data_IF_114930419114
#
_entry.id   IF_114930419114
#
_cell.length_a   1.000
_cell.length_b   1.000
_cell.length_c   1.000
_cell.angle_alpha   90.00
_cell.angle_beta   90.00
_cell.angle_gamma   90.00
#
_symmetry.space_group_name_H-M   'P 1'
#
loop_
_entity.id
_entity.type
_entity.pdbx_description
1 polymer ?
#
# COMPACT_ATOMS: atom_id res chain seq x y z
N UNK A 1 35.07 14.74 30.99
CA UNK A 1 34.62 15.59 30.09
C UNK A 1 32.81 15.66 28.92
N UNK A 2 32.07 15.51 29.92
CA UNK A 2 30.47 14.74 29.81
C UNK A 2 29.33 16.02 29.90
N UNK A 3 29.76 16.91 30.00
CA UNK A 3 28.90 18.04 30.13
C UNK A 3 28.01 18.58 28.98
N UNK A 4 28.31 18.55 27.80
CA UNK A 4 28.10 19.41 26.49
C UNK A 4 27.07 18.84 25.61
N UNK A 5 26.92 17.91 25.79
CA UNK A 5 26.05 16.57 24.92
C UNK A 5 24.40 16.80 25.49
N UNK A 6 24.46 17.40 26.37
CA UNK A 6 22.97 17.14 27.40
C UNK A 6 22.16 18.17 27.15
N UNK A 7 23.17 19.58 27.23
CA UNK A 7 22.40 20.58 26.88
C UNK A 7 22.01 21.01 25.84
N UNK A 8 22.45 20.09 24.31
CA UNK A 8 22.34 20.53 23.05
C UNK A 8 20.63 19.25 23.03
N UNK A 9 20.29 18.28 23.46
CA UNK A 9 19.44 17.22 23.69
C UNK A 9 17.82 18.26 24.46
N UNK A 10 18.22 19.43 25.25
CA UNK A 10 17.32 19.64 26.08
C UNK A 10 17.01 21.08 24.99
N UNK A 11 17.48 22.06 24.41
CA UNK A 11 16.85 22.50 23.78
C UNK A 11 16.34 22.25 22.12
N UNK A 12 16.48 20.88 21.83
CA UNK A 12 15.66 20.19 20.86
C UNK A 12 14.83 19.89 21.08
N UNK A 13 14.54 19.14 22.17
CA UNK A 13 13.08 19.22 22.76
C UNK A 13 12.09 20.27 22.91
N UNK A 14 12.70 21.43 23.75
CA UNK A 14 11.64 22.86 23.60
C UNK A 14 11.35 23.65 22.34
N UNK A 15 12.14 23.08 21.60
CA UNK A 15 11.40 23.53 19.86
C UNK A 15 10.55 22.73 19.14
N UNK A 16 10.78 20.95 19.73
CA UNK A 16 9.89 20.07 19.10
C UNK A 16 8.46 20.62 20.25
N UNK A 17 8.78 20.84 21.16
CA UNK A 17 7.57 21.26 22.11
C UNK A 17 6.78 22.25 21.53
N UNK A 18 7.73 23.55 21.25
CA UNK A 18 6.91 25.05 21.04
C UNK A 18 6.30 24.68 19.13
N UNK A 19 6.87 23.62 18.82
CA UNK A 19 6.44 23.18 16.96
C UNK A 19 4.92 22.72 17.00
N UNK A 20 5.11 21.59 17.73
CA UNK A 20 3.51 20.95 18.51
C UNK A 20 2.46 21.82 18.92
N UNK A 21 3.23 22.69 19.86
CA UNK A 21 2.02 23.40 20.44
C UNK A 21 1.26 24.68 19.28
N UNK A 22 2.93 25.10 18.37
CA UNK A 22 1.69 25.53 16.95
C UNK A 22 1.05 24.92 16.33
N UNK A 23 1.61 23.92 15.96
CA UNK A 23 0.44 22.59 15.05
C UNK A 23 -0.76 22.58 15.81
N UNK A 24 -0.97 22.39 17.31
CA UNK A 24 -2.38 22.40 17.95
C UNK A 24 -3.06 23.68 18.27
N UNK A 25 -2.18 24.80 18.10
CA UNK A 25 -2.63 26.44 18.18
C UNK A 25 -3.25 26.43 17.02
N UNK A 26 -2.53 26.26 15.48
CA UNK A 26 -3.16 26.20 13.94
C UNK A 26 -4.53 25.17 14.16
N UNK A 27 -4.43 24.43 15.05
CA UNK A 27 -5.58 23.56 14.80
C UNK A 27 -6.60 23.81 15.61
N UNK A 28 -6.71 25.05 16.69
CA UNK A 28 -7.68 24.98 18.02
C UNK A 28 -7.95 26.33 17.33
N UNK A 29 -7.01 27.26 16.69
CA UNK A 29 -7.58 28.88 16.26
C UNK A 29 -8.24 28.45 15.23
N UNK A 30 -8.83 27.81 14.25
CA UNK A 30 -8.89 27.20 13.17
C UNK A 30 -10.67 26.83 13.12
N UNK A 31 -11.47 27.35 14.61
CA UNK A 31 -12.87 27.30 14.35
C UNK A 31 -13.44 28.39 14.64
N UNK A 32 -12.70 29.67 13.88
CA UNK A 32 -13.75 30.95 13.75
C UNK A 32 -13.10 31.38 12.43
N UNK A 33 -13.46 30.09 11.15
CA UNK A 33 -14.05 30.92 9.97
C UNK A 33 -14.73 29.96 9.33
N UNK A 34 -15.65 30.52 10.08
CA UNK A 34 -17.00 30.02 9.15
C UNK A 34 -17.07 30.66 7.80
N UNK A 35 -17.24 29.34 6.91
CA UNK A 35 -17.04 30.02 5.96
C UNK A 35 -18.73 29.90 5.38
N UNK A 36 -19.07 30.90 4.16
CA UNK A 36 -20.34 30.80 4.35
C UNK A 36 -21.18 29.58 3.38
N UNK A 37 -20.25 28.55 3.08
CA UNK A 37 -20.90 27.43 2.58
C UNK A 37 -20.41 26.22 3.14
N UNK A 38 -20.94 25.86 4.39
CA UNK A 38 -20.78 24.61 5.18
C UNK A 38 -22.09 23.95 5.17
N UNK A 39 -21.51 22.79 3.98
CA UNK A 39 -22.88 21.77 3.46
C UNK A 39 -23.76 21.67 4.54
N UNK A 40 -24.99 21.79 4.26
CA UNK A 40 -26.44 21.50 5.53
C UNK A 40 -26.25 20.02 5.79
N UNK A 41 -25.83 19.97 6.70
CA UNK A 41 -26.28 18.24 7.35
C UNK A 41 -27.19 18.11 8.23
N UNK A 42 -27.85 19.16 8.79
CA UNK A 42 -29.01 19.35 9.93
C UNK A 42 -29.95 17.79 9.32
N UNK A 43 -30.28 17.77 8.18
CA UNK A 43 -31.31 16.97 8.15
C UNK A 43 -30.60 15.50 8.07
N UNK A 44 -29.91 15.45 7.26
CA UNK A 44 -29.30 14.11 7.24
C UNK A 44 -28.75 13.70 8.57
N UNK A 45 -28.15 14.42 9.45
CA UNK A 45 -27.32 13.77 10.43
C UNK A 45 -29.05 13.64 11.39
N UNK A 46 -29.84 14.31 11.49
CA UNK A 46 -31.75 13.85 12.36
C UNK A 46 -31.45 12.09 11.52
N UNK A 47 -31.71 12.10 10.38
CA UNK A 47 -31.97 10.66 9.90
C UNK A 47 -30.56 9.82 10.23
N UNK A 48 -29.40 9.94 10.16
CA UNK A 48 -28.37 9.44 11.07
C UNK A 48 -28.85 8.94 12.44
N UNK A 49 -28.72 10.15 13.21
CA UNK A 49 -29.34 10.01 14.64
C UNK A 49 -30.41 8.95 14.68
N UNK A 50 -31.62 8.91 14.35
CA UNK A 50 -33.28 8.45 14.08
C UNK A 50 -32.59 6.77 13.78
N UNK A 51 -32.22 6.63 13.09
CA UNK A 51 -31.86 5.31 12.03
C UNK A 51 -30.73 4.58 12.61
N UNK A 52 -29.89 4.90 12.67
CA UNK A 52 -28.69 4.18 13.44
C UNK A 52 -28.96 3.59 14.68
N UNK A 53 -29.52 4.73 15.40
CA UNK A 53 -29.83 3.84 16.77
C UNK A 53 -31.14 2.32 16.70
N UNK A 54 -32.01 3.02 16.25
CA UNK A 54 -33.34 2.58 16.04
C UNK A 54 -33.14 1.01 15.22
N UNK A 55 -32.18 1.27 14.14
CA UNK A 55 -32.18 -0.19 13.19
C UNK A 55 -33.44 -0.01 12.42
N UNK A 56 -34.69 0.66 12.52
CA UNK A 56 -35.57 0.70 11.89
C UNK A 56 -35.40 0.73 10.27
N UNK A 57 -36.30 0.43 9.71
CA UNK A 57 -36.47 0.51 8.49
C UNK A 57 -36.38 2.04 7.53
N UNK A 58 -35.64 2.56 6.57
CA UNK A 58 -35.52 3.10 5.94
C UNK A 58 -36.83 3.83 5.50
N UNK A 59 -37.58 5.03 5.52
CA UNK A 59 -38.75 5.13 4.62
C UNK A 59 -38.47 6.02 3.25
N UNK A 60 -39.50 5.97 2.51
CA UNK A 60 -39.26 6.98 1.45
C UNK A 60 -38.67 8.32 1.50
N UNK A 61 -39.30 9.16 2.50
CA UNK A 61 -38.57 10.77 2.58
C UNK A 61 -37.25 10.62 3.56
N UNK A 62 -36.65 9.41 4.47
CA UNK A 62 -35.46 9.44 4.76
C UNK A 62 -34.40 9.43 3.54
N UNK A 63 -34.70 8.44 2.85
CA UNK A 63 -33.98 8.25 1.33
C UNK A 63 -33.74 9.31 0.59
N UNK A 64 -35.02 10.36 0.14
CA UNK A 64 -34.93 11.69 -0.45
C UNK A 64 -33.51 12.10 0.21
N UNK A 65 -34.15 12.21 1.38
CA UNK A 65 -32.71 13.29 2.26
C UNK A 65 -31.09 12.89 2.09
N UNK A 66 -31.17 11.32 2.08
CA UNK A 66 -29.59 11.10 1.79
C UNK A 66 -29.17 11.06 0.73
N UNK A 67 -29.98 11.41 -0.60
CA UNK A 67 -30.10 11.42 -1.92
C UNK A 67 -29.78 13.03 -2.22
N UNK A 68 -30.18 13.94 -1.73
CA UNK A 68 -30.45 14.96 -1.38
C UNK A 68 -29.19 15.83 -1.06
N UNK A 69 -28.97 15.25 -0.17
CA UNK A 69 -27.28 15.89 0.71
C UNK A 69 -26.23 15.17 -0.24
N UNK A 70 -26.31 14.22 -0.52
CA UNK A 70 -25.36 13.34 -1.29
C UNK A 70 -25.16 14.52 -2.65
N UNK A 71 -26.33 14.59 -3.24
CA UNK A 71 -26.24 15.16 -4.95
C UNK A 71 -25.50 16.78 -4.51
N UNK A 72 -26.04 17.01 -3.07
CA UNK A 72 -25.91 18.62 -3.25
C UNK A 72 -24.42 19.08 -2.87
N UNK A 73 -23.89 17.96 -2.21
CA UNK A 73 -22.62 17.94 -1.85
C UNK A 73 -21.34 17.93 -2.81
N UNK A 74 -22.05 16.79 -3.47
CA UNK A 74 -20.96 16.26 -5.03
C UNK A 74 -21.26 17.72 -6.10
N UNK A 75 -22.26 18.26 -6.15
CA UNK A 75 -22.75 19.39 -6.83
C UNK A 75 -21.65 20.79 -6.16
N UNK A 76 -21.82 20.80 -5.27
CA UNK A 76 -20.84 21.86 -4.42
C UNK A 76 -19.59 21.23 -4.66
N UNK A 77 -19.07 20.58 -4.46
CA UNK A 77 -17.53 20.38 -4.91
C UNK A 77 -17.19 20.53 -6.09
N UNK A 78 -17.99 19.72 -7.43
CA UNK A 78 -17.51 20.19 -8.55
C UNK A 78 -17.86 21.34 -8.66
N UNK A 79 -18.08 23.02 -8.26
CA UNK A 79 -18.40 23.99 -8.16
C UNK A 79 -17.19 24.91 -7.17
N UNK A 80 -16.81 24.18 -6.72
CA UNK A 80 -15.53 25.06 -5.75
C UNK A 80 -14.21 24.81 -6.33
N UNK A 81 -13.70 26.39 -6.47
CA UNK A 81 -12.81 26.73 -7.07
C UNK A 81 -11.59 26.62 -5.83
N UNK A 82 -11.82 26.53 -4.39
CA UNK A 82 -10.56 26.64 -3.39
C UNK A 82 -10.32 25.46 -3.13
N UNK A 83 -9.42 24.89 -3.72
CA UNK A 83 -8.85 23.38 -2.89
C UNK A 83 -9.25 22.97 -1.29
N UNK A 84 -9.22 24.33 -0.66
CA UNK A 84 -9.18 24.14 0.70
C UNK A 84 -10.68 23.70 1.42
N UNK A 85 -11.71 24.50 0.48
CA UNK A 85 -12.98 24.21 0.57
C UNK A 85 -13.68 22.62 0.06
N UNK A 86 -12.85 22.70 -0.92
CA UNK A 86 -13.21 21.34 -1.77
C UNK A 86 -12.74 20.01 -0.94
N UNK A 87 -11.79 20.50 -0.08
CA UNK A 87 -11.32 19.15 1.25
C UNK A 87 -12.09 19.06 2.21
N UNK A 88 -13.01 20.40 3.03
CA UNK A 88 -13.93 20.50 3.57
C UNK A 88 -15.17 19.85 3.34
N UNK A 89 -15.69 20.32 1.95
CA UNK A 89 -16.83 19.69 1.42
C UNK A 89 -16.69 17.80 1.32
N UNK A 90 -15.45 17.40 1.14
CA UNK A 90 -15.15 16.34 0.71
C UNK A 90 -15.76 15.48 1.74
N UNK A 91 -14.69 15.77 3.02
CA UNK A 91 -14.85 15.72 4.55
C UNK A 91 -15.94 15.50 5.35
N UNK A 92 -16.89 16.65 4.65
CA UNK A 92 -18.37 16.80 5.72
C UNK A 92 -19.24 15.28 4.84
N UNK A 93 -19.12 15.48 3.10
CA UNK A 93 -19.94 14.35 2.64
C UNK A 93 -19.50 13.03 3.27
N UNK A 94 -18.28 12.61 3.81
CA UNK A 94 -17.97 11.52 3.95
C UNK A 94 -18.15 10.90 5.67
N UNK A 95 -18.18 11.93 6.07
CA UNK A 95 -18.52 11.89 7.56
C UNK A 95 -20.12 11.19 7.24
N UNK A 96 -21.45 11.81 6.67
CA UNK A 96 -22.02 11.58 6.58
C UNK A 96 -22.71 9.79 6.46
N UNK A 97 -21.44 9.01 5.81
CA UNK A 97 -21.91 7.82 5.34
C UNK A 97 -22.08 6.92 6.45
N UNK A 98 -21.99 7.47 7.71
CA UNK A 98 -22.85 6.24 9.16
C UNK A 98 -21.35 5.63 9.50
N UNK A 99 -21.59 4.41 9.99
CA UNK A 99 -20.27 3.54 11.13
C UNK A 99 -19.79 2.74 9.84
N UNK A 100 -19.25 1.98 10.50
CA UNK A 100 -17.98 0.96 9.30
C UNK A 100 -18.73 -0.64 9.71
N UNK A 101 -20.28 -0.47 9.91
CA UNK A 101 -21.09 -1.30 9.96
C UNK A 101 -21.56 -1.29 9.03
N UNK A 102 -22.38 -2.35 7.86
CA UNK A 102 -22.82 -2.12 7.05
C UNK A 102 -24.85 -1.91 7.70
N UNK A 103 -25.83 -1.13 7.24
CA UNK A 103 -26.80 -0.77 7.75
C UNK A 103 -27.20 -0.46 6.61
N UNK A 104 -29.20 -0.05 7.09
CA UNK A 104 -30.01 0.43 6.20
C UNK A 104 -29.67 1.52 5.48
N UNK A 105 -29.16 2.27 6.83
CA UNK A 105 -28.94 3.80 6.31
C UNK A 105 -27.70 4.08 5.32
N UNK A 106 -26.16 3.21 5.84
CA UNK A 106 -25.33 3.29 5.17
C UNK A 106 -25.10 2.76 3.53
N UNK A 107 -26.30 1.48 3.39
CA UNK A 107 -26.90 1.03 2.02
C UNK A 107 -27.00 2.02 1.09
N UNK A 108 -28.12 3.00 1.93
CA UNK A 108 -28.67 3.75 1.18
C UNK A 108 -27.98 4.64 0.69
N UNK A 109 -27.39 5.02 2.00
CA UNK A 109 -26.07 6.58 1.35
C UNK A 109 -25.06 5.75 0.44
N UNK A 110 -24.69 4.45 0.51
CA UNK A 110 -23.53 3.85 -0.87
C UNK A 110 -24.27 4.22 -2.20
N UNK A 111 -25.59 3.95 -2.36
CA UNK A 111 -26.46 4.19 -3.32
C UNK A 111 -26.62 5.43 -3.96
N UNK A 112 -26.80 6.00 -3.16
CA UNK A 112 -26.94 7.72 -3.45
C UNK A 112 -25.48 8.22 -3.73
N UNK A 113 -24.21 7.81 -3.56
CA UNK A 113 -22.95 7.92 -3.75
C UNK A 113 -22.70 7.45 -5.17
N UNK A 114 -23.04 6.30 -5.22
CA UNK A 114 -22.90 5.35 -6.26
C UNK A 114 -23.33 6.08 -7.76
N UNK A 115 -24.67 6.21 -7.58
CA UNK A 115 -25.44 6.87 -8.79
C UNK A 115 -24.53 8.52 -9.32
N UNK A 116 -24.34 9.07 -8.14
CA UNK A 116 -24.63 10.58 -8.05
C UNK A 116 -22.99 10.71 -8.22
N UNK A 117 -22.07 9.81 -7.82
CA UNK A 117 -20.18 10.08 -8.30
C UNK A 117 -20.32 9.88 -9.79
N UNK A 118 -20.26 8.67 -10.20
CA UNK A 118 -20.80 8.52 -11.50
C UNK A 118 -20.77 10.13 -12.28
N UNK A 119 -22.02 10.58 -12.51
CA UNK A 119 -22.53 11.68 -13.46
C UNK A 119 -21.19 12.81 -12.73
N UNK A 120 -21.36 12.91 -11.55
CA UNK A 120 -20.25 14.23 -11.19
C UNK A 120 -18.67 14.38 -11.87
N UNK A 121 -18.52 12.90 -11.49
CA UNK A 121 -17.13 12.59 -12.03
C UNK A 121 -16.95 12.66 -13.65
N UNK A 122 -18.06 12.58 -14.59
CA UNK A 122 -18.37 12.58 -16.06
C UNK A 122 -18.33 13.97 -16.26
N UNK A 123 -19.18 14.88 -14.92
CA UNK A 123 -19.09 16.54 -15.55
C UNK A 123 -17.62 17.59 -15.13
N UNK A 124 -17.01 16.51 -14.07
CA UNK A 124 -15.35 16.90 -13.71
C UNK A 124 -14.55 16.82 -14.62
N UNK A 125 -14.89 15.34 -15.72
CA UNK A 125 -14.25 15.40 -17.07
C UNK A 125 -14.13 16.90 -17.88
N UNK A 126 -14.92 17.40 -18.23
CA UNK A 126 -15.42 18.37 -19.06
C UNK A 126 -15.16 19.83 -18.48
N UNK A 127 -14.60 19.81 -17.23
CA UNK A 127 -13.88 21.29 -16.88
C UNK A 127 -12.76 21.09 -18.04
N UNK A 128 -12.78 22.76 -18.44
CA UNK A 128 -11.99 23.39 -18.69
C UNK A 128 -10.47 23.58 -18.27
N UNK A 129 -10.18 24.39 -17.38
CA UNK A 129 -9.23 23.93 -16.47
C UNK A 129 -8.73 22.68 -15.99
N UNK A 130 -7.89 22.26 -16.46
CA UNK A 130 -6.96 20.64 -16.06
C UNK A 130 -6.88 20.85 -15.22
N UNK A 131 -6.14 21.73 -14.53
CA UNK A 131 -5.43 21.65 -12.86
C UNK A 131 -6.85 21.31 -11.92
N UNK A 132 -7.93 22.13 -12.29
CA UNK A 132 -9.13 22.32 -11.54
C UNK A 132 -9.74 21.21 -11.85
N UNK A 133 -9.42 20.23 -13.51
CA UNK A 133 -10.40 19.12 -13.44
C UNK A 133 -9.61 18.21 -12.77
N UNK A 134 -8.22 17.83 -12.78
CA UNK A 134 -7.24 17.17 -11.92
C UNK A 134 -7.65 17.05 -10.19
N UNK A 135 -7.94 18.11 -9.55
CA UNK A 135 -8.07 17.84 -8.53
C UNK A 135 -9.36 17.36 -8.26
N UNK A 136 -10.42 17.93 -8.65
CA UNK A 136 -11.81 17.81 -8.69
C UNK A 136 -12.15 16.55 -8.59
N UNK A 137 -11.62 15.58 -10.14
CA UNK A 137 -11.59 14.25 -10.32
C UNK A 137 -10.73 13.47 -8.85
N UNK A 138 -10.18 14.16 -8.22
CA UNK A 138 -9.16 13.29 -7.37
C UNK A 138 -10.17 13.01 -6.14
N UNK A 139 -10.56 14.41 -5.77
CA UNK A 139 -11.43 14.38 -4.41
C UNK A 139 -12.54 13.24 -4.76
N UNK A 140 -13.46 13.38 -5.69
CA UNK A 140 -14.53 12.37 -6.41
C UNK A 140 -14.12 11.10 -5.93
N UNK A 141 -12.96 10.59 -6.55
CA UNK A 141 -12.34 9.71 -6.26
C UNK A 141 -11.62 9.03 -4.85
N UNK A 142 -11.22 10.07 -4.21
CA UNK A 142 -11.03 9.89 -2.53
C UNK A 142 -12.29 9.57 -2.12
N UNK A 143 -13.95 10.16 -2.13
CA UNK A 143 -15.26 9.87 -1.82
C UNK A 143 -15.11 8.62 -2.06
N UNK A 144 -15.36 8.20 -3.28
CA UNK A 144 -15.57 6.65 -3.57
C UNK A 144 -14.84 5.62 -2.65
N UNK A 145 -13.06 5.67 -2.94
CA UNK A 145 -12.22 5.15 -2.14
C UNK A 145 -12.92 5.16 -0.81
N UNK A 146 -13.16 6.10 0.45
CA UNK A 146 -13.56 6.08 1.47
C UNK A 146 -15.04 5.17 1.89
N UNK A 147 -16.27 4.94 0.67
CA UNK A 147 -17.15 4.42 0.78
C UNK A 147 -16.77 3.11 1.27
N UNK A 148 -15.69 2.37 0.75
CA UNK A 148 -15.01 0.69 1.08
C UNK A 148 -16.38 0.15 0.80
N UNK A 149 -16.85 0.16 -1.00
CA UNK A 149 -18.00 -0.84 -1.06
C UNK A 149 -17.79 -1.19 -2.39
N UNK A 150 -18.26 -2.28 -3.39
CA UNK A 150 -17.79 -2.82 -4.39
C UNK A 150 -18.68 -1.77 -5.34
N UNK A 151 -20.18 -1.07 -4.96
CA UNK A 151 -20.93 -0.50 -5.92
C UNK A 151 -19.74 0.43 -6.22
N UNK A 152 -18.81 1.02 -6.04
CA UNK A 152 -17.68 1.88 -6.34
C UNK A 152 -16.39 1.38 -7.47
N UNK A 153 -16.74 0.12 -7.64
CA UNK A 153 -15.80 -0.92 -8.52
C UNK A 153 -15.24 0.05 -9.69
N UNK A 154 -16.45 0.12 -10.56
CA UNK A 154 -16.64 1.04 -11.72
C UNK A 154 -15.74 1.60 -12.36
N UNK A 155 -16.12 2.71 -10.87
CA UNK A 155 -15.64 4.30 -10.73
C UNK A 155 -13.81 3.98 -10.81
N UNK A 156 -13.40 3.15 -9.52
CA UNK A 156 -11.72 2.42 -9.64
C UNK A 156 -11.06 2.18 -10.43
N UNK A 157 -11.83 1.13 -11.31
CA UNK A 157 -11.32 0.70 -12.14
C UNK A 157 -11.06 1.36 -13.34
N UNK A 158 -11.81 2.32 -13.82
CA UNK A 158 -12.01 3.44 -14.72
C UNK A 158 -10.87 4.41 -14.70
N UNK A 159 -9.92 4.51 -13.90
CA UNK A 159 -8.85 5.40 -13.15
C UNK A 159 -7.49 4.42 -12.70
N UNK A 160 -7.92 3.14 -12.81
CA UNK A 160 -6.84 2.38 -12.62
C UNK A 160 -5.45 3.07 -13.80
N UNK A 161 -5.62 3.37 -15.16
CA UNK A 161 -5.27 3.94 -16.56
C UNK A 161 -4.10 4.83 -15.94
N UNK A 162 -4.82 5.89 -15.60
CA UNK A 162 -4.55 7.20 -15.19
C UNK A 162 -2.94 7.58 -14.98
N UNK A 163 -2.44 8.39 -15.75
CA UNK A 163 -1.19 8.95 -15.91
C UNK A 163 -0.75 10.08 -14.61
N UNK A 164 -1.51 10.05 -13.31
CA UNK A 164 -1.53 10.95 -12.66
C UNK A 164 -1.45 9.63 -11.56
N UNK A 165 -0.16 9.84 -10.40
CA UNK A 165 0.24 8.86 -9.61
C UNK A 165 -0.96 8.92 -8.56
N UNK A 166 -1.21 10.15 -8.02
CA UNK A 166 -2.27 10.45 -7.21
C UNK A 166 -3.41 9.31 -7.35
N UNK A 167 -4.00 10.02 -8.09
CA UNK A 167 -5.39 9.60 -9.11
C UNK A 167 -4.95 8.00 -8.95
N UNK A 168 -3.99 7.16 -9.59
CA UNK A 168 -3.75 5.84 -9.56
C UNK A 168 -3.73 4.86 -8.50
N UNK A 169 -2.78 5.75 -7.49
CA UNK A 169 -3.27 4.86 -5.46
C UNK A 169 -4.66 4.77 -5.17
N UNK A 170 -5.33 6.10 -5.51
CA UNK A 170 -6.53 6.18 -4.82
C UNK A 170 -7.36 5.08 -5.67
N UNK A 171 -7.36 5.21 -7.20
CA UNK A 171 -7.90 4.18 -7.82
C UNK A 171 -7.78 2.41 -7.75
N UNK A 172 -6.46 2.67 -7.07
CA UNK A 172 -6.39 1.03 -6.00
C UNK A 172 -6.82 1.02 -4.91
N UNK A 173 -6.65 2.18 -4.33
CA UNK A 173 -7.51 1.87 -3.14
C UNK A 173 -8.91 1.31 -3.19
N UNK A 174 -9.90 2.13 -4.37
CA UNK A 174 -11.19 2.09 -4.39
C UNK A 174 -11.61 0.69 -4.72
N UNK A 175 -10.43 0.47 -5.36
CA UNK A 175 -10.86 -1.27 -5.84
C UNK A 175 -10.43 -2.64 -4.99
N UNK A 176 -9.42 -2.76 -4.73
CA UNK A 176 -7.90 -3.29 -3.50
C UNK A 176 -8.14 -3.09 -2.25
N UNK A 177 -9.01 -2.26 -1.47
CA UNK A 177 -8.78 -1.79 0.47
C UNK A 177 -9.55 -3.43 0.70
N UNK A 178 -8.82 -3.60 2.17
CA UNK A 178 -9.23 -4.58 2.62
C UNK A 178 -10.96 -5.17 2.52
N UNK A 179 -11.33 -4.04 3.15
CA UNK A 179 -12.97 -4.11 2.98
C UNK A 179 -13.33 -4.30 1.98
N UNK A 180 -12.95 -4.18 0.90
CA UNK A 180 -13.36 -5.04 -0.49
C UNK A 180 -12.92 -6.09 -0.54
N UNK A 181 -11.86 -6.46 -0.24
CA UNK A 181 -11.39 -8.12 -0.29
C UNK A 181 -12.52 -9.02 0.84
N UNK A 182 -12.77 -8.06 1.60
CA UNK A 182 -13.78 -8.67 2.65
C UNK A 182 -15.14 -9.06 2.18
N UNK A 183 -15.88 -7.73 1.22
CA UNK A 183 -16.75 -8.62 0.68
C UNK A 183 -16.90 -9.30 -0.30
N UNK A 184 -15.75 -9.60 -0.88
CA UNK A 184 -15.68 -10.16 -2.70
C UNK A 184 -15.35 -11.46 -1.82
N UNK A 185 -15.25 -12.08 -0.72
CA UNK A 185 -14.90 -13.16 -0.15
C UNK A 185 -16.14 -13.88 0.89
N UNK A 186 -16.86 -13.08 1.11
CA UNK A 186 -18.13 -13.25 2.04
C UNK A 186 -19.27 -13.97 1.22
N UNK A 187 -19.83 -14.93 2.01
CA UNK A 187 -20.92 -16.17 1.78
C UNK A 187 -21.63 -14.98 1.32
N UNK A 188 -22.20 -14.02 1.58
CA UNK A 188 -23.37 -13.27 1.71
C UNK A 188 -23.38 -12.00 0.08
N UNK A 189 -22.03 -11.33 0.39
CA UNK A 189 -22.04 -10.75 -0.68
C UNK A 189 -21.19 -10.47 -1.58
N UNK A 190 -19.85 -11.89 -1.55
CA UNK A 190 -19.04 -12.46 -2.54
C UNK A 190 -19.90 -12.18 -4.08
N UNK A 191 -18.34 -11.88 -4.84
CA UNK A 191 -18.65 -11.54 -6.35
C UNK A 191 -17.54 -12.22 -7.20
N UNK A 192 -17.55 -13.55 -7.22
CA UNK A 192 -16.26 -13.82 -8.03
C UNK A 192 -15.82 -13.57 -9.35
N UNK A 193 -17.24 -13.17 -10.03
CA UNK A 193 -16.84 -12.48 -11.78
C UNK A 193 -15.96 -10.52 -11.44
N UNK A 194 -16.43 -9.62 -10.34
CA UNK A 194 -16.10 -8.91 -10.22
C UNK A 194 -14.58 -9.24 -9.49
N UNK A 195 -14.00 -10.09 -8.68
CA UNK A 195 -13.18 -10.40 -7.71
C UNK A 195 -12.37 -10.80 -9.63
N UNK A 196 -12.78 -11.32 -10.01
CA UNK A 196 -11.62 -11.58 -11.59
C UNK A 196 -11.51 -10.65 -12.38
N UNK A 197 -12.37 -9.85 -12.53
CA UNK A 197 -12.52 -8.52 -13.34
C UNK A 197 -11.24 -7.28 -12.40
N UNK A 198 -11.19 -7.18 -11.01
CA UNK A 198 -10.67 -6.40 -10.46
C UNK A 198 -9.18 -7.23 -10.44
N UNK A 199 -8.90 -8.26 -10.34
CA UNK A 199 -7.36 -9.18 -10.45
C UNK A 199 -6.80 -8.78 -12.06
N UNK A 200 -8.02 -8.95 -12.51
CA UNK A 200 -7.21 -8.37 -14.27
C UNK A 200 -6.59 -7.38 -14.96
N UNK A 201 -7.84 -6.20 -14.19
CA UNK A 201 -7.16 -4.99 -14.08
C UNK A 201 -6.12 -3.99 -13.17
N UNK A 202 -5.56 -4.88 -12.17
CA UNK A 202 -4.59 -4.92 -10.88
C UNK A 202 -3.69 -5.51 -12.16
N UNK A 203 -3.82 -6.33 -12.70
CA UNK A 203 -2.46 -6.88 -13.30
C UNK A 203 -1.88 -6.18 -14.43
N UNK A 204 -2.72 -5.65 -15.28
CA UNK A 204 -2.78 -4.58 -16.19
C UNK A 204 -1.86 -3.42 -15.77
N UNK A 205 -2.50 -2.74 -14.58
CA UNK A 205 -1.74 -1.70 -13.95
C UNK A 205 -0.81 -1.92 -13.41
N UNK A 206 -0.56 -3.04 -12.85
CA UNK A 206 0.90 -3.00 -12.30
C UNK A 206 2.29 -3.04 -13.56
N UNK A 207 1.85 -3.44 -14.37
CA UNK A 207 2.51 -3.24 -15.66
C UNK A 207 2.99 -2.49 -16.15
N UNK A 208 2.16 -0.68 -15.41
CA UNK A 208 2.73 0.69 -16.11
C UNK A 208 3.48 1.17 -15.38
N UNK A 209 4.10 0.85 -14.07
CA UNK A 209 4.49 1.42 -13.02
C UNK A 209 3.97 1.71 -12.18
N UNK A 210 2.84 1.53 -11.27
CA UNK A 210 2.27 1.91 -9.57
C UNK A 210 3.21 2.30 -8.70
N UNK A 211 2.67 3.11 -8.05
CA UNK A 211 3.92 3.97 -7.30
C UNK A 211 3.96 2.29 -6.55
N UNK A 212 5.18 2.43 -5.32
CA UNK A 212 5.20 1.44 -4.49
C UNK A 212 3.80 1.46 -3.20
N UNK A 213 3.64 1.95 -2.67
CA UNK A 213 2.28 2.19 -2.12
C UNK A 213 1.01 1.62 -2.50
N UNK A 214 0.81 1.58 -4.39
CA UNK A 214 -0.27 0.87 -4.86
C UNK A 214 0.09 -0.16 -4.60
N UNK A 215 0.85 -0.81 -5.39
CA UNK A 215 1.45 -1.80 -4.70
C UNK A 215 1.81 -2.35 -3.92
N UNK A 216 1.58 -2.22 -2.93
CA UNK A 216 1.18 -2.43 -1.26
C UNK A 216 0.37 -3.16 -1.06
N UNK A 217 -1.01 -2.25 -1.36
CA UNK A 217 -2.33 -2.50 -1.65
C UNK A 217 -2.23 -3.67 -2.18
N UNK A 218 -2.26 -3.64 -3.96
CA UNK A 218 -2.63 -5.01 -4.56
C UNK A 218 -1.91 -5.93 -4.26
N UNK A 219 -0.83 -6.02 -3.60
CA UNK A 219 -0.42 -7.35 -2.70
C UNK A 219 -1.37 -8.03 -1.69
N UNK A 220 -1.60 -6.75 -0.92
CA UNK A 220 -2.57 -7.51 0.29
C UNK A 220 -4.05 -8.09 -0.19
N UNK A 221 -4.52 -6.79 -1.29
CA UNK A 221 -5.90 -7.73 -1.68
C UNK A 221 -5.45 -8.88 -2.14
N UNK A 222 -4.81 -9.39 -2.92
CA UNK A 222 -4.15 -10.83 -3.99
C UNK A 222 -3.89 -11.97 -3.17
N UNK A 223 -3.21 -11.63 -2.28
CA UNK A 223 -3.34 -12.41 -0.61
C UNK A 223 -4.64 -12.39 0.33
N UNK A 224 -5.21 -11.60 0.18
CA UNK A 224 -6.34 -11.77 1.27
C UNK A 224 -7.86 -12.56 0.07
N UNK A 225 -8.12 -12.07 -1.42
CA UNK A 225 -8.67 -12.85 -1.93
C UNK A 225 -7.94 -14.18 -2.47
N UNK A 226 -6.97 -14.34 -2.79
CA UNK A 226 -6.21 -15.77 -2.71
C UNK A 226 -6.57 -16.46 -3.85
N UNK A 227 -7.19 -16.08 -5.02
CA UNK A 227 -7.67 -16.61 -6.15
C UNK A 227 -6.24 -17.25 -7.29
N UNK A 228 -6.27 -18.21 -7.97
CA UNK A 228 -5.32 -18.55 -8.95
C UNK A 228 -4.64 -17.54 -9.45
N UNK A 229 -5.48 -16.51 -10.15
CA UNK A 229 -4.77 -15.44 -11.16
C UNK A 229 -4.38 -14.51 -10.03
N UNK A 230 -5.30 -14.25 -8.77
CA UNK A 230 -4.54 -13.25 -7.64
C UNK A 230 -3.40 -13.83 -7.10
N UNK A 231 -3.30 -15.36 -6.75
CA UNK A 231 -1.54 -15.89 -6.58
C UNK A 231 -0.36 -15.56 -7.77
N UNK A 232 -1.31 -15.51 -9.01
CA UNK A 232 0.22 -15.17 -10.17
C UNK A 232 0.40 -13.62 -10.18
N UNK A 233 -0.85 -12.76 -9.98
CA UNK A 233 -0.26 -11.54 -9.85
C UNK A 233 0.77 -11.24 -8.57
N UNK A 234 0.37 -12.07 -7.29
CA UNK A 234 1.68 -11.76 -6.36
C UNK A 234 3.33 -12.17 -7.22
N UNK A 235 3.45 -13.68 -8.10
CA UNK A 235 4.78 -13.76 -8.85
C UNK A 235 4.72 -12.90 -9.34
N UNK A 236 4.33 -11.71 -10.36
CA UNK A 236 4.74 -10.96 -11.20
C UNK A 236 5.20 -9.88 -10.45
N UNK A 237 4.61 -9.19 -9.22
CA UNK A 237 4.76 -8.25 -8.25
C UNK A 237 5.96 -8.62 -8.03
N UNK A 238 6.28 -9.78 -7.66
CA UNK A 238 7.94 -10.15 -7.25
C UNK A 238 8.79 -10.38 -8.12
N UNK A 239 8.75 -10.71 -9.67
CA UNK A 239 9.63 -10.16 -10.46
C UNK A 239 10.03 -8.98 -10.88
N UNK A 240 8.80 -8.10 -10.47
CA UNK A 240 9.12 -6.93 -10.85
C UNK A 240 10.02 -6.05 -10.04
N UNK A 241 9.61 -6.46 -8.65
CA UNK A 241 10.52 -6.17 -7.41
C UNK A 241 12.16 -6.67 -7.67
N UNK A 242 12.04 -7.67 -8.06
CA UNK A 242 13.61 -8.28 -8.09
C UNK A 242 14.16 -7.36 -9.31
N UNK A 243 13.65 -7.14 -10.33
CA UNK A 243 14.50 -5.94 -11.24
C UNK A 243 14.54 -4.87 -10.85
N UNK A 244 13.67 -4.37 -9.58
CA UNK A 244 14.39 -2.82 -9.35
C UNK A 244 15.27 -3.12 -8.63
N UNK A 245 15.66 -4.10 -7.85
CA UNK A 245 16.74 -4.53 -6.55
C UNK A 245 17.53 -4.78 -7.83
N UNK A 246 17.85 -5.35 -8.61
CA UNK A 246 18.84 -5.34 -9.54
C UNK A 246 19.44 -4.13 -10.59
N UNK A 247 18.55 -3.03 -10.41
CA UNK A 247 18.99 -2.24 -10.91
C UNK A 247 18.81 -1.03 -10.21
N UNK A 248 19.17 -1.25 -8.42
CA UNK A 248 19.53 -0.21 -7.40
C UNK A 248 17.98 0.64 -7.41
N UNK A 249 16.98 0.62 -7.99
CA UNK A 249 15.90 1.63 -7.85
C UNK A 249 14.88 1.33 -7.27
N UNK A 250 14.80 0.32 -6.71
CA UNK A 250 13.85 0.32 -5.35
C UNK A 250 13.46 1.28 -4.41
N UNK A 251 12.34 1.80 -4.29
CA UNK A 251 11.62 2.26 -3.43
C UNK A 251 10.85 1.62 -2.46
N UNK A 252 10.71 2.58 -1.34
CA UNK A 252 9.60 1.84 -0.08
C UNK A 252 10.11 0.23 0.18
N UNK A 253 11.65 -0.01 1.03
CA UNK A 253 11.62 -1.13 1.30
C UNK A 253 10.79 -2.03 2.02
N UNK A 254 10.07 -1.40 2.81
CA UNK A 254 8.83 -2.02 3.76
C UNK A 254 7.54 -2.63 2.85
N UNK A 255 7.88 -2.00 1.61
CA UNK A 255 6.52 -2.96 1.26
C UNK A 255 6.85 -4.92 0.77
N UNK A 256 8.21 -4.50 0.92
CA UNK A 256 8.78 -6.26 0.28
C UNK A 256 8.92 -7.11 1.98
N UNK A 257 7.88 -6.79 2.94
CA UNK A 257 7.57 -7.76 4.06
C UNK A 257 6.31 -7.88 3.89
N UNK A 258 5.17 -7.27 2.73
CA UNK A 258 3.88 -7.83 2.51
C UNK A 258 4.10 -9.16 1.46
N UNK A 259 5.13 -8.49 0.56
CA UNK A 259 5.04 -9.43 -0.66
C UNK A 259 5.47 -10.72 0.27
N UNK A 260 7.10 -10.70 0.54
CA UNK A 260 7.41 -11.80 1.01
C UNK A 260 6.48 -12.73 1.89
N UNK A 261 5.65 -12.15 2.65
CA UNK A 261 4.88 -12.78 3.65
C UNK A 261 3.79 -13.53 2.93
N UNK A 262 3.16 -12.51 1.83
CA UNK A 262 2.42 -13.52 0.62
C UNK A 262 2.76 -14.08 -0.22
N UNK A 263 3.93 -14.13 -0.32
CA UNK A 263 5.00 -16.00 -1.14
C UNK A 263 4.69 -16.84 -0.23
N UNK A 264 5.24 -16.22 1.13
CA UNK A 264 5.13 -17.49 2.16
C UNK A 264 4.27 -18.01 2.32
N UNK A 265 2.92 -17.62 2.81
CA UNK A 265 1.77 -17.46 2.38
C UNK A 265 0.85 -19.03 1.83
N UNK A 266 1.79 -18.28 0.58
CA UNK A 266 1.20 -19.22 -0.68
C UNK A 266 1.99 -20.42 -0.81
N UNK A 267 3.12 -20.51 0.04
CA UNK A 267 4.10 -21.45 0.05
C UNK A 267 3.37 -22.38 0.86
N UNK A 268 3.34 -22.10 1.97
CA UNK A 268 2.37 -23.00 3.20
C UNK A 268 1.24 -23.80 3.05
N UNK A 269 0.25 -23.08 1.91
CA UNK A 269 -1.04 -23.16 1.32
C UNK A 269 -1.09 -24.17 -0.03
N UNK A 270 -0.02 -24.12 -0.51
CA UNK A 270 0.18 -24.40 -2.42
C UNK A 270 0.22 -25.72 -2.32
N UNK A 271 -0.46 -27.36 -2.48
CA UNK A 271 -0.19 -28.59 -2.50
C UNK A 271 0.54 -28.93 -3.66
N UNK A 272 0.46 -28.16 -4.81
CA UNK A 272 0.98 -28.93 -6.43
C UNK A 272 1.85 -27.97 -6.33
N UNK A 273 3.42 -29.36 -6.56
CA UNK A 273 4.35 -28.93 -6.37
C UNK A 273 5.05 -27.83 -6.93
N UNK A 274 4.89 -27.98 -8.31
CA UNK A 274 5.55 -26.89 -9.91
C UNK A 274 5.15 -25.48 -9.34
N UNK A 275 3.85 -25.55 -8.64
CA UNK A 275 3.33 -23.77 -8.13
C UNK A 275 4.12 -23.53 -7.18
N UNK A 276 4.35 -24.30 -6.11
CA UNK A 276 5.05 -24.23 -4.63
C UNK A 276 6.50 -23.99 -5.18
N UNK A 277 7.12 -24.72 -5.58
CA UNK A 277 8.55 -25.02 -6.33
C UNK A 277 8.52 -23.15 -6.83
N UNK A 278 7.64 -22.42 -7.32
CA UNK A 278 7.97 -21.54 -8.18
C UNK A 278 7.74 -20.44 -7.06
N UNK A 279 6.93 -19.98 -6.18
CA UNK A 279 6.52 -19.23 -5.13
C UNK A 279 8.09 -19.45 -3.65
N UNK A 280 8.73 -20.65 -4.08
CA UNK A 280 9.70 -20.55 -3.04
C UNK A 280 10.82 -20.37 -3.79
N UNK A 281 11.11 -19.88 -4.89
CA UNK A 281 12.09 -19.85 -5.77
C UNK A 281 12.22 -18.26 -6.04
N UNK A 282 10.86 -17.49 -6.13
CA UNK A 282 10.62 -16.47 -5.78
C UNK A 282 11.15 -15.76 -4.47
N UNK A 283 10.11 -16.32 -3.26
CA UNK A 283 10.80 -16.04 -2.26
C UNK A 283 12.15 -15.76 -1.73
N UNK A 284 13.03 -16.80 -2.57
CA UNK A 284 14.13 -17.40 -1.87
C UNK A 284 15.34 -16.21 -2.28
N UNK A 285 14.87 -15.65 -3.83
CA UNK A 285 15.73 -14.82 -4.85
C UNK A 285 15.22 -13.19 -4.45
N UNK A 286 14.06 -12.97 -4.01
CA UNK A 286 13.90 -11.62 -3.49
C UNK A 286 14.31 -11.50 -2.02
N UNK A 287 14.42 -12.16 -1.27
CA UNK A 287 14.80 -12.26 0.20
C UNK A 287 16.30 -12.06 -0.12
N UNK A 288 16.65 -13.16 -0.59
CA UNK A 288 18.51 -13.23 -1.36
C UNK A 288 18.67 -11.16 -1.33
N UNK A 289 18.01 -10.41 -2.12
CA UNK A 289 18.02 -9.40 -2.51
C UNK A 289 18.25 -8.57 -1.61
N UNK A 290 16.76 -8.79 -0.88
CA UNK A 290 16.79 -7.66 0.54
C UNK A 290 18.02 -7.72 1.24
N UNK A 291 18.49 -8.68 1.61
CA UNK A 291 19.87 -8.91 2.35
C UNK A 291 21.30 -8.44 1.51
N UNK A 292 21.20 -9.03 0.58
CA UNK A 292 22.79 -8.55 -0.12
C UNK A 292 22.30 -6.63 -0.34
N UNK A 293 21.29 -6.28 -0.40
CA UNK A 293 20.99 -4.82 -0.57
C UNK A 293 21.74 -3.57 0.45
N UNK A 294 21.34 -4.25 1.99
CA UNK A 294 21.55 -4.37 3.34
C UNK A 294 23.56 -4.56 3.19
N UNK A 295 23.84 -5.66 2.68
CA UNK A 295 25.32 -5.70 2.84
C UNK A 295 25.89 -4.83 1.80
N UNK A 296 25.98 -4.88 0.32
CA UNK A 296 26.19 -3.78 -0.57
C UNK A 296 25.86 -2.51 -0.21
N UNK A 297 24.86 -2.41 -0.12
CA UNK A 297 24.19 -0.81 0.06
C UNK A 297 24.98 0.13 1.26
N UNK A 298 26.26 -0.19 1.81
CA UNK A 298 26.55 0.56 2.83
C UNK A 298 26.88 1.95 2.56
N UNK A 299 27.44 2.16 1.25
CA UNK A 299 27.88 3.40 1.17
C UNK A 299 26.70 4.43 0.54
N UNK A 300 25.59 3.77 -0.19
CA UNK A 300 24.39 4.39 -1.34
C UNK A 300 23.16 4.17 -0.30
N UNK A 301 23.00 3.41 0.67
CA UNK A 301 21.69 3.89 1.19
C UNK A 301 22.16 4.83 1.98
N UNK A 302 21.09 5.44 2.21
CA UNK A 302 20.44 6.59 3.31
C UNK A 302 20.49 5.61 4.83
N UNK A 303 20.14 6.39 6.23
CA UNK A 303 19.85 5.63 7.15
C UNK A 303 18.66 5.18 7.18
N UNK A 304 17.62 5.93 6.72
CA UNK A 304 16.18 5.16 6.14
C UNK A 304 16.17 4.24 5.78
N UNK A 305 16.34 4.12 4.39
CA UNK A 305 16.99 2.91 3.62
C UNK A 305 17.12 1.60 4.60
N UNK A 306 18.68 1.93 4.86
CA UNK A 306 19.09 0.78 5.49
C UNK A 306 18.37 0.72 7.01
N UNK A 307 17.66 1.21 7.80
CA UNK A 307 16.59 0.63 8.62
C UNK A 307 15.17 0.23 8.27
N UNK A 308 14.99 0.24 7.00
CA UNK A 308 13.59 -0.15 6.55
C UNK A 308 14.23 -1.43 5.84
N UNK A 309 15.42 -1.69 5.23
CA UNK A 309 15.78 -3.13 4.55
C UNK A 309 16.40 -3.86 5.87
N UNK A 310 17.27 -3.65 6.96
CA UNK A 310 17.13 -4.11 8.30
C UNK A 310 15.64 -4.76 9.27
N UNK A 311 14.36 -3.96 8.83
CA UNK A 311 13.14 -4.06 9.23
C UNK A 311 12.74 -5.34 8.70
N UNK A 312 12.66 -4.81 7.12
CA UNK A 312 12.32 -6.40 6.19
C UNK A 312 12.75 -7.57 6.62
N UNK A 313 14.43 -7.54 6.84
CA UNK A 313 15.06 -8.74 7.17
C UNK A 313 14.69 -9.38 9.04
N UNK A 314 14.48 -8.79 9.58
CA UNK A 314 14.26 -9.25 10.50
C UNK A 314 12.62 -9.70 10.79
N UNK A 315 11.90 -8.40 10.35
CA UNK A 315 9.92 -8.96 9.81
C UNK A 315 10.21 -10.45 9.41
N UNK A 316 10.29 -10.46 8.14
CA UNK A 316 10.50 -12.28 7.45
C UNK A 316 11.04 -13.19 8.21
N UNK A 317 12.38 -13.12 8.85
CA UNK A 317 12.47 -13.82 9.63
C UNK A 317 11.84 -14.52 10.48
N UNK A 318 11.29 -13.67 11.01
CA UNK A 318 10.32 -14.18 12.22
C UNK A 318 9.47 -14.71 11.81
N UNK A 319 8.36 -13.91 11.29
CA UNK A 319 7.10 -13.93 10.75
C UNK A 319 6.91 -15.25 9.82
N UNK A 320 7.94 -15.50 8.95
CA UNK A 320 8.01 -16.40 7.46
C UNK A 320 8.86 -17.47 7.46
N UNK A 321 9.94 -17.32 8.06
CA UNK A 321 10.98 -17.89 7.47
C UNK A 321 11.39 -18.95 8.97
N UNK A 322 11.14 -18.45 10.31
CA UNK A 322 10.44 -19.50 11.38
C UNK A 322 9.53 -20.17 11.36
N UNK A 323 8.38 -20.28 10.56
CA UNK A 323 7.38 -20.85 10.37
C UNK A 323 7.94 -22.21 9.13
N UNK A 324 8.37 -21.79 8.17
CA UNK A 324 8.92 -22.80 7.22
C UNK A 324 9.87 -24.01 7.03
N UNK A 325 11.01 -22.94 8.46
CA UNK A 325 11.95 -24.13 8.62
C UNK A 325 11.87 -24.82 9.80
N UNK A 326 10.33 -24.92 10.60
CA UNK A 326 10.10 -24.98 11.95
C UNK A 326 10.91 -25.38 13.27
N UNK A 327 11.53 -24.44 13.50
CA UNK A 327 12.26 -23.33 14.34
C UNK A 327 13.52 -23.22 13.34
N UNK A 328 13.86 -22.00 13.08
CA UNK A 328 15.08 -21.61 11.86
C UNK A 328 16.08 -21.48 13.10
N UNK A 329 17.44 -22.11 12.78
CA UNK A 329 19.06 -21.69 13.70
C UNK A 329 19.68 -20.42 13.23
N UNK A 330 18.71 -19.78 11.53
CA UNK A 330 19.45 -18.65 11.84
C UNK A 330 19.20 -17.55 12.67
N UNK A 331 19.95 -16.88 12.33
CA UNK A 331 20.19 -15.51 13.16
C UNK A 331 20.63 -14.33 12.58
N UNK A 332 19.91 -13.93 11.14
CA UNK A 332 19.90 -12.74 10.63
C UNK A 332 19.65 -11.08 11.28
N UNK A 333 18.87 -11.52 12.07
CA UNK A 333 18.62 -9.97 13.33
C UNK A 333 19.61 -10.00 14.04
N UNK A 334 20.12 -10.67 14.25
CA UNK A 334 21.39 -11.01 15.92
C UNK A 334 22.12 -10.31 14.97
N UNK A 335 22.98 -11.07 13.40
CA UNK A 335 23.84 -10.18 13.09
C UNK A 335 24.00 -9.03 12.32
N UNK A 336 22.46 -8.43 11.75
CA UNK A 336 22.84 -7.19 12.18
C UNK A 336 23.06 -6.35 12.85
N UNK A 337 22.23 -6.61 13.83
CA UNK A 337 22.82 -5.76 15.23
C UNK A 337 24.33 -5.92 15.94
N UNK A 338 24.96 -7.27 15.30
CA UNK A 338 26.16 -6.76 15.40
C UNK A 338 26.99 -6.29 15.15
N UNK A 339 26.18 -5.50 13.80
CA UNK A 339 27.56 -5.19 12.38
C UNK A 339 28.52 -5.36 12.36
N UNK A 340 28.69 -6.72 11.73
CA UNK A 340 29.34 -7.65 11.23
C UNK A 340 28.80 -8.31 10.09
N UNK A 341 29.00 -7.11 9.01
CA UNK A 341 28.41 -7.82 7.56
C UNK A 341 28.70 -9.11 7.49
N UNK A 342 30.11 -9.55 7.71
CA UNK A 342 30.34 -11.39 7.50
C UNK A 342 29.98 -11.88 7.88
N UNK A 343 28.98 -11.85 9.24
CA UNK A 343 27.83 -12.67 9.74
C UNK A 343 26.61 -12.85 9.71
N UNK A 344 26.26 -11.32 8.56
CA UNK A 344 25.20 -11.06 7.91
C UNK A 344 25.32 -12.25 6.69
N UNK A 345 26.30 -12.39 6.20
CA UNK A 345 26.72 -12.79 4.69
C UNK A 345 26.62 -14.83 4.72
N UNK A 346 27.60 -14.81 5.99
CA UNK A 346 27.14 -16.04 6.50
C UNK A 346 25.94 -16.86 7.13
N UNK A 347 25.28 -16.04 7.51
CA UNK A 347 23.79 -16.42 8.16
C UNK A 347 22.87 -16.56 6.76
N UNK A 348 23.31 -15.48 5.61
CA UNK A 348 22.54 -15.53 4.58
C UNK A 348 23.20 -16.90 3.81
N UNK A 349 24.26 -17.23 3.41
CA UNK A 349 24.69 -18.70 2.99
C UNK A 349 24.00 -19.58 3.77
N UNK A 350 23.93 -20.06 5.07
CA UNK A 350 23.28 -21.06 5.70
C UNK A 350 21.59 -21.05 5.51
N UNK A 351 21.29 -19.98 5.33
CA UNK A 351 19.57 -20.14 5.12
C UNK A 351 19.62 -20.55 3.24
N UNK A 352 19.99 -19.21 2.77
CA UNK A 352 19.67 -19.23 1.56
C UNK A 352 20.71 -20.59 0.23
N UNK A 353 21.72 -20.91 0.33
CA UNK A 353 22.71 -21.54 0.15
C UNK A 353 23.96 -20.94 -0.14
N UNK A 354 24.95 -21.15 -0.97
CA UNK A 354 25.97 -21.07 -1.77
C UNK A 354 26.19 -21.96 -2.94
N UNK A 355 27.34 -21.57 -4.06
CA UNK A 355 27.32 -21.94 -4.73
C UNK A 355 27.88 -23.60 -4.73
N UNK A 356 28.24 -23.98 -3.60
CA UNK A 356 29.26 -25.24 -3.29
C UNK A 356 27.79 -26.40 -2.61
N UNK A 357 27.05 -25.30 -1.63
CA UNK A 357 26.16 -26.15 -0.93
C UNK A 357 25.04 -25.44 -0.53
N UNK A 358 23.64 -26.47 -0.96
CA UNK A 358 21.97 -25.66 -1.00
C UNK A 358 21.73 -25.50 0.75
N UNK A 359 21.15 -24.25 0.91
CA UNK A 359 20.93 -23.59 2.31
C UNK A 359 19.62 -24.48 2.92
N UNK A 360 19.79 -24.03 4.10
CA UNK A 360 18.29 -24.76 4.79
C UNK A 360 17.01 -24.77 4.05
N UNK A 361 16.59 -23.75 3.59
CA UNK A 361 15.34 -23.09 3.32
C UNK A 361 15.46 -24.29 1.93
N UNK A 362 16.40 -24.28 0.78
CA UNK A 362 16.07 -25.27 -0.37
C UNK A 362 16.01 -26.48 -0.10
N UNK A 363 16.56 -27.07 1.10
CA UNK A 363 16.82 -28.19 1.68
C UNK A 363 15.45 -28.60 2.00
N UNK A 364 14.77 -27.36 3.20
CA UNK A 364 13.79 -28.34 4.05
C UNK A 364 12.40 -28.12 3.20
N UNK A 365 12.26 -27.44 1.98
CA UNK A 365 11.10 -26.94 1.52
C UNK A 365 11.41 -28.10 -0.30
N UNK A 366 12.22 -28.63 -0.46
CA UNK A 366 12.70 -29.90 -1.43
C UNK A 366 13.06 -28.80 -2.81
N UNK A 367 13.23 -27.64 -2.83
CA UNK A 367 13.60 -26.92 -4.09
C UNK A 367 14.75 -26.73 -4.08
N UNK A 368 15.44 -25.77 -5.57
CA UNK A 368 16.36 -25.44 -6.27
C UNK A 368 16.16 -24.27 -7.12
N UNK A 369 17.09 -23.06 -7.18
CA UNK A 369 17.28 -22.00 -7.41
C UNK A 369 16.86 -21.62 -9.21
N UNK A 370 16.49 -22.83 -9.70
CA UNK A 370 16.98 -23.18 -11.29
C UNK A 370 18.14 -23.45 -11.51
N UNK A 371 18.75 -23.42 -12.93
CA UNK A 371 19.64 -23.78 -13.52
C UNK A 371 20.77 -22.49 -13.59
N UNK A 372 21.99 -22.60 -13.65
CA UNK A 372 22.84 -22.08 -13.82
C UNK A 372 23.01 -21.39 -15.27
N UNK A 373 24.16 -20.59 -15.45
CA UNK A 373 24.70 -20.57 -16.86
C UNK A 373 25.14 -21.24 -17.46
N UNK A 374 26.23 -22.46 -16.73
CA UNK A 374 26.42 -23.73 -17.33
C UNK A 374 25.23 -24.87 -17.34
N UNK A 375 24.30 -24.48 -17.18
CA UNK A 375 23.15 -25.71 -16.89
C UNK A 375 23.14 -26.76 -15.84
N UNK A 376 23.96 -26.37 -14.72
CA UNK A 376 23.58 -27.03 -13.92
C UNK A 376 22.56 -26.71 -13.12
N UNK A 377 22.21 -27.47 -11.64
CA UNK A 377 21.28 -27.17 -11.04
C UNK A 377 22.06 -25.92 -9.95
N UNK A 378 21.33 -24.75 -9.78
CA UNK A 378 21.77 -23.92 -8.54
C UNK A 378 21.00 -23.69 -7.29
N UNK A 379 22.38 -24.13 -6.28
CA UNK A 379 22.00 -24.21 -4.94
C UNK A 379 21.26 -23.24 -4.26
N UNK A 380 22.19 -21.90 -4.52
CA UNK A 380 22.00 -20.76 -4.34
C UNK A 380 21.25 -19.49 -4.76
N UNK A 381 20.52 -18.33 -4.72
CA UNK A 381 19.92 -17.24 -5.50
C UNK A 381 21.42 -16.59 -5.97
N UNK A 382 20.70 -16.11 -7.45
CA UNK A 382 21.73 -14.74 -8.12
C UNK A 382 21.76 -13.84 -7.32
N UNK A 383 23.35 -13.78 -6.50
CA UNK A 383 23.73 -12.48 -6.39
C UNK A 383 23.70 -11.24 -7.22
N UNK A 384 23.17 -10.64 -6.13
CA UNK A 384 22.94 -8.98 -6.37
C UNK A 384 24.33 -8.41 -6.89
N UNK A 385 24.47 -7.17 -7.92
CA UNK A 385 25.61 -6.77 -8.34
C UNK A 385 25.93 -5.56 -7.51
N UNK A 386 27.05 -5.29 -7.58
CA UNK A 386 27.70 -3.97 -6.41
C UNK A 386 26.87 -2.64 -6.84
N UNK A 387 26.58 -1.85 -6.23
CA UNK A 387 25.80 -0.69 -6.93
C UNK A 387 25.98 0.14 -7.52
N UNK A 388 25.75 0.68 -8.63
CA UNK A 388 26.39 1.45 -9.48
C UNK A 388 27.04 2.96 -8.82
N UNK A 389 28.51 3.30 -9.05
CA UNK A 389 29.17 4.33 -8.23
C UNK A 389 28.76 5.34 -8.23
N UNK A 390 28.66 6.22 -7.11
CA UNK A 390 28.31 7.39 -7.29
C UNK A 390 28.98 8.53 -8.23
N UNK A 391 28.30 9.35 -8.66
CA UNK A 391 28.89 10.34 -9.98
C UNK A 391 30.47 10.82 -9.15
N UNK A 392 31.44 10.71 -9.59
CA UNK A 392 32.38 11.87 -9.09
C UNK A 392 32.20 13.07 -8.59
N UNK A 393 32.28 13.37 -7.33
CA UNK A 393 32.14 14.37 -6.56
C UNK A 393 33.67 15.58 -6.86
N UNK A 394 33.29 16.30 -7.66
CA UNK A 394 34.36 16.95 -7.97
C UNK A 394 34.97 17.61 -6.21
N UNK A 395 36.67 17.95 -6.16
CA UNK A 395 36.88 18.73 -4.77
C UNK A 395 36.31 19.14 -3.74
N UNK A 396 35.32 19.67 -4.34
CA UNK A 396 34.61 20.38 -3.81
C UNK A 396 33.35 20.50 -3.85
N UNK A 397 32.29 18.89 -3.48
CA UNK A 397 31.09 18.69 -3.41
C UNK A 397 29.79 19.22 -4.46
N UNK A 398 30.04 19.15 -5.50
CA UNK A 398 28.97 19.74 -6.19
C UNK A 398 29.06 18.49 -7.46
N UNK A 399 28.13 18.31 -7.84
CA UNK A 399 27.86 17.81 -9.12
C UNK A 399 28.43 18.00 -10.26
N UNK A 400 29.47 17.19 -11.10
CA UNK A 400 29.62 17.98 -12.30
C UNK A 400 28.94 17.74 -13.61
N UNK A 401 28.69 18.86 -14.36
CA UNK A 401 27.31 19.46 -15.43
C UNK A 401 27.38 17.83 -16.31
#
# INVERSE_FOLDING_TARGET
>A
MGFGLFRHFEESLDMVGKRICLFFAVLGVSAMYSSVFALNSTEIEAVLAARHKSKARLTTGDKVVIETFVRSGLQELLLEEDPWEAVSIRVAIVAQRGGSELSPYSAAFIEAAATNLKTTIEDAGRLQDADRRRRTLLNLLIIAAELESTEMADIGLGMLASPDAATQYWAVKTVASPAIAAQLKSPITGDEDLTRRIVGELDKAVGRRVAPEGMRIVVEFADAVDTPEARALVLKIADLRMSLYEKWTVKYELMDTILLSALGRQIMSETAEPKRVTACRKFGQLYSYVIERFILGGKVLSAGQKQQVASVIAEVENTIVGKLLAQSRVRLKKAIESAKLSTLESARKLLLGSPRQAGSLPVKLKFDYGKTAAGTTAKAPKSLKPPPLPPPTNEQGSPAP
#
